data_IF_980307925600
#
_entry.id   IF_980307925600
#
_cell.length_a   1.000
_cell.length_b   1.000
_cell.length_c   1.000
_cell.angle_alpha   90.00
_cell.angle_beta   90.00
_cell.angle_gamma   90.00
#
_symmetry.space_group_name_H-M   'P 1'
#
loop_
_entity.id
_entity.type
_entity.pdbx_description
1 polymer ?
#
# COMPACT_ATOMS: atom_id res chain seq x y z
N UNK A 1 22.89 -31.35 28.53
CA UNK A 1 24.26 -30.65 27.95
C UNK A 1 25.35 -31.12 26.61
N UNK A 2 24.70 -31.48 25.67
CA UNK A 2 24.40 -32.35 24.81
C UNK A 2 24.84 -32.21 23.27
N UNK A 3 25.25 -30.97 23.03
CA UNK A 3 24.39 -29.94 21.55
C UNK A 3 26.17 -29.37 21.17
N UNK A 4 27.45 -30.37 21.61
CA UNK A 4 28.35 -29.71 21.65
C UNK A 4 29.37 -30.47 20.56
N UNK A 5 28.91 -31.12 20.18
CA UNK A 5 29.33 -33.06 19.31
C UNK A 5 28.63 -32.32 18.45
N UNK A 6 27.25 -31.88 18.22
CA UNK A 6 26.35 -31.58 16.90
C UNK A 6 27.37 -30.98 15.75
N UNK A 7 28.51 -29.74 16.56
CA UNK A 7 28.65 -28.94 15.25
C UNK A 7 29.71 -29.40 14.73
N UNK A 8 29.97 -30.96 15.10
CA UNK A 8 31.11 -32.23 14.27
C UNK A 8 30.96 -32.49 13.12
N UNK A 9 31.56 -33.15 12.27
CA UNK A 9 31.31 -34.28 11.21
C UNK A 9 30.72 -35.44 11.78
N UNK A 10 29.35 -36.40 11.28
CA UNK A 10 29.34 -37.44 11.88
C UNK A 10 30.00 -38.69 11.95
N UNK A 11 31.27 -38.62 11.13
CA UNK A 11 32.03 -39.61 11.29
C UNK A 11 33.16 -39.51 12.59
N UNK A 12 32.92 -38.02 13.20
CA UNK A 12 33.72 -38.01 14.40
C UNK A 12 33.02 -37.88 15.87
N UNK A 13 31.48 -37.77 15.30
CA UNK A 13 30.79 -38.27 17.04
C UNK A 13 30.89 -39.28 17.66
N UNK A 14 30.96 -40.76 17.53
CA UNK A 14 32.09 -41.66 17.80
C UNK A 14 33.47 -41.58 18.52
N UNK A 15 33.83 -40.61 18.23
CA UNK A 15 35.29 -40.45 18.52
C UNK A 15 35.57 -39.12 19.99
N UNK A 16 34.58 -38.49 19.59
CA UNK A 16 34.30 -37.21 20.60
C UNK A 16 33.48 -37.55 21.78
N UNK A 17 32.42 -38.69 21.62
CA UNK A 17 31.59 -39.12 22.70
C UNK A 17 32.33 -40.26 23.60
N UNK A 18 33.18 -40.93 22.73
CA UNK A 18 34.34 -41.57 23.97
C UNK A 18 35.44 -40.82 24.92
N UNK A 19 35.97 -39.79 23.95
CA UNK A 19 36.50 -38.64 24.54
C UNK A 19 36.06 -38.06 25.58
N UNK A 20 34.67 -37.69 26.00
CA UNK A 20 34.01 -36.42 26.14
C UNK A 20 33.40 -37.56 27.72
N UNK A 21 33.49 -38.85 27.40
CA UNK A 21 32.95 -39.79 28.83
C UNK A 21 34.64 -39.95 29.69
N UNK A 22 35.28 -39.85 29.08
CA UNK A 22 36.85 -39.93 29.48
C UNK A 22 37.27 -38.74 30.47
N UNK A 23 36.61 -37.69 29.82
CA UNK A 23 36.72 -36.41 30.66
C UNK A 23 35.74 -36.15 31.57
N UNK A 24 34.54 -36.57 31.65
CA UNK A 24 33.19 -36.54 32.13
C UNK A 24 33.69 -36.56 33.96
N UNK A 25 34.45 -37.83 34.38
CA UNK A 25 34.97 -37.70 35.55
C UNK A 25 35.19 -37.12 36.03
N UNK A 26 35.03 -36.39 37.74
CA UNK A 26 35.14 -35.49 38.70
C UNK A 26 35.66 -34.36 38.24
N UNK A 27 34.75 -33.53 37.17
CA UNK A 27 34.58 -32.09 36.72
C UNK A 27 33.46 -31.70 36.76
N UNK A 28 33.48 -30.08 37.57
CA UNK A 28 31.49 -29.83 37.80
C UNK A 28 31.30 -29.00 35.91
N UNK A 29 29.56 -29.35 35.87
CA UNK A 29 29.36 -28.92 35.04
C UNK A 29 29.63 -27.69 34.03
N UNK A 30 30.13 -27.14 34.36
CA UNK A 30 30.32 -25.84 33.88
C UNK A 30 31.87 -26.18 33.31
N UNK A 31 32.79 -26.89 34.04
CA UNK A 31 34.11 -26.98 33.59
C UNK A 31 34.14 -28.34 32.87
N UNK A 32 33.26 -29.07 32.91
CA UNK A 32 33.35 -29.96 31.88
C UNK A 32 32.92 -29.68 30.47
N UNK A 33 32.14 -28.53 30.74
CA UNK A 33 31.71 -27.90 29.49
C UNK A 33 32.25 -26.83 28.44
N UNK A 34 33.34 -26.78 29.49
CA UNK A 34 34.27 -25.64 28.11
C UNK A 34 35.84 -26.49 27.82
N UNK A 35 35.72 -27.90 28.85
CA UNK A 35 36.82 -29.03 28.13
C UNK A 35 35.85 -29.67 26.74
N UNK A 36 35.04 -30.17 26.84
CA UNK A 36 34.29 -30.37 25.87
C UNK A 36 34.14 -29.39 24.34
N UNK A 37 33.99 -28.29 24.92
CA UNK A 37 33.98 -27.17 23.63
C UNK A 37 35.27 -27.19 23.34
N UNK A 38 36.80 -27.25 23.93
CA UNK A 38 37.94 -27.32 23.48
C UNK A 38 38.41 -28.58 22.82
N UNK A 39 37.39 -29.91 23.09
CA UNK A 39 37.83 -30.66 22.63
C UNK A 39 37.44 -31.09 21.40
N UNK A 40 36.39 -30.47 20.99
CA UNK A 40 34.79 -30.36 19.66
C UNK A 40 35.99 -29.53 19.05
N UNK A 41 36.60 -28.78 19.03
CA UNK A 41 36.96 -27.35 18.54
C UNK A 41 38.37 -28.42 17.90
N UNK A 42 39.41 -29.49 18.59
CA UNK A 42 40.28 -29.93 18.47
C UNK A 42 40.37 -31.14 17.02
N UNK A 43 39.01 -31.24 17.63
CA UNK A 43 38.18 -32.35 16.28
C UNK A 43 37.43 -32.20 15.23
N UNK A 44 37.51 -30.83 15.06
CA UNK A 44 37.10 -30.31 13.63
C UNK A 44 38.15 -30.45 12.67
N UNK A 45 37.88 -30.68 11.35
CA UNK A 45 38.01 -31.11 10.09
C UNK A 45 39.07 -29.48 9.70
N UNK A 46 38.60 -28.96 9.65
CA UNK A 46 39.08 -27.58 9.53
C UNK A 46 39.17 -26.24 10.40
N UNK A 47 40.41 -25.50 10.39
CA UNK A 47 40.32 -24.54 11.77
C UNK A 47 39.19 -23.33 11.98
N UNK A 48 39.19 -22.94 13.04
CA UNK A 48 38.35 -22.23 13.42
C UNK A 48 38.25 -20.72 12.66
N UNK A 49 39.57 -20.29 12.13
CA UNK A 49 40.04 -19.30 10.92
C UNK A 49 38.95 -19.67 10.00
N UNK A 50 39.43 -20.45 9.17
CA UNK A 50 38.72 -21.31 7.59
C UNK A 50 37.04 -21.44 8.03
N UNK A 51 37.11 -22.00 8.57
CA UNK A 51 34.94 -21.86 9.36
C UNK A 51 34.43 -20.26 9.49
N UNK A 52 35.28 -19.72 10.27
CA UNK A 52 35.01 -18.19 10.34
C UNK A 52 35.35 -17.83 9.21
N UNK A 53 36.29 -17.41 8.19
CA UNK A 53 36.28 -16.91 6.52
C UNK A 53 35.10 -17.00 5.71
N UNK A 54 34.43 -18.46 6.02
CA UNK A 54 33.47 -19.57 5.18
C UNK A 54 32.08 -18.53 5.69
N UNK A 55 31.58 -18.41 6.94
CA UNK A 55 30.83 -18.19 7.69
C UNK A 55 30.84 -16.61 7.03
N UNK A 56 31.65 -15.43 7.35
CA UNK A 56 32.19 -14.49 7.01
C UNK A 56 31.60 -14.42 5.64
N UNK A 57 31.90 -15.08 4.68
CA UNK A 57 31.46 -14.64 3.28
C UNK A 57 29.92 -15.05 3.21
N UNK A 58 29.16 -15.98 3.96
CA UNK A 58 27.78 -16.03 3.99
C UNK A 58 26.91 -15.14 4.81
N UNK A 59 27.71 -13.59 4.95
CA UNK A 59 27.07 -12.79 6.04
C UNK A 59 25.43 -12.34 4.82
N UNK A 60 24.87 -12.30 5.48
CA UNK A 60 23.71 -11.58 4.81
C UNK A 60 22.82 -10.78 5.79
N UNK A 61 21.68 -9.84 5.20
CA UNK A 61 20.32 -9.85 6.06
C UNK A 61 18.81 -10.08 5.24
N UNK A 62 18.23 -10.41 5.80
CA UNK A 62 16.82 -10.89 5.45
C UNK A 62 15.85 -10.61 6.27
N UNK A 63 14.24 -10.62 6.04
CA UNK A 63 13.54 -10.45 6.50
C UNK A 63 12.69 -11.48 6.32
N UNK A 64 12.21 -11.93 7.63
CA UNK A 64 11.00 -13.13 7.89
C UNK A 64 9.77 -12.38 8.08
N UNK A 65 8.47 -12.68 7.39
CA UNK A 65 7.66 -12.17 7.60
C UNK A 65 6.74 -13.14 9.35
N UNK A 66 6.34 -12.47 10.13
CA UNK A 66 5.73 -12.71 11.45
C UNK A 66 4.21 -12.54 11.33
N UNK A 67 3.41 -12.97 12.44
CA UNK A 67 2.38 -12.62 12.83
C UNK A 67 1.57 -10.99 13.20
N UNK A 68 0.62 -10.71 13.05
CA UNK A 68 0.49 -9.27 13.50
C UNK A 68 0.75 -8.00 12.90
N UNK A 69 1.18 -7.89 11.59
CA UNK A 69 2.02 -7.19 11.01
C UNK A 69 3.52 -6.92 11.23
N UNK A 70 3.91 -7.84 12.20
CA UNK A 70 5.20 -7.65 12.40
C UNK A 70 6.16 -8.60 11.47
N UNK A 71 7.37 -8.09 11.16
CA UNK A 71 8.67 -8.76 10.65
C UNK A 71 9.78 -8.47 11.51
N UNK A 72 10.42 -10.33 11.20
CA UNK A 72 12.28 -10.26 11.67
C UNK A 72 12.95 -9.64 10.37
N UNK A 73 13.50 -8.83 11.32
CA UNK A 73 15.15 -8.37 10.17
C UNK A 73 16.15 -9.01 10.68
N UNK A 74 16.85 -10.25 9.97
CA UNK A 74 17.54 -11.23 10.95
C UNK A 74 18.95 -10.76 10.21
N UNK A 75 20.36 -10.26 10.72
CA UNK A 75 21.40 -10.10 10.10
C UNK A 75 22.65 -11.37 10.47
N UNK A 76 23.07 -12.05 9.66
CA UNK A 76 24.10 -12.80 9.83
C UNK A 76 25.64 -12.52 9.76
N UNK A 77 25.90 -12.26 11.14
CA UNK A 77 27.16 -11.48 10.86
C UNK A 77 28.26 -12.36 11.76
N UNK A 78 29.82 -12.01 11.94
CA UNK A 78 30.70 -11.90 13.21
C UNK A 78 30.13 -11.61 14.25
N UNK A 79 30.09 -12.70 15.23
CA UNK A 79 29.95 -12.49 16.31
C UNK A 79 30.31 -11.10 17.09
N UNK A 80 31.42 -11.07 17.11
CA UNK A 80 32.61 -9.57 17.46
C UNK A 80 30.95 -8.14 17.28
N UNK A 81 30.47 -8.09 16.02
CA UNK A 81 30.10 -7.10 15.33
C UNK A 81 28.50 -7.19 15.92
N UNK A 82 27.79 -8.18 15.81
CA UNK A 82 26.88 -8.72 16.58
C UNK A 82 26.65 -8.42 17.74
N UNK A 83 27.23 -8.43 18.97
CA UNK A 83 27.66 -8.42 20.05
C UNK A 83 27.60 -6.69 20.02
N UNK A 84 28.56 -5.91 19.04
CA UNK A 84 29.26 -4.71 19.56
C UNK A 84 27.84 -3.79 18.98
N UNK A 85 26.76 -4.12 18.24
CA UNK A 85 25.57 -3.96 17.69
C UNK A 85 24.40 -3.70 18.73
N UNK A 86 24.58 -5.04 19.28
CA UNK A 86 23.52 -5.33 20.33
C UNK A 86 23.84 -4.45 21.68
N UNK A 87 24.94 -4.34 22.27
CA UNK A 87 25.76 -3.33 23.10
C UNK A 87 25.03 -2.04 22.66
N UNK A 88 25.54 -1.37 21.65
CA UNK A 88 25.18 0.27 21.42
C UNK A 88 23.66 0.06 21.20
N UNK A 89 23.23 -0.49 21.07
CA UNK A 89 21.44 -0.32 21.09
C UNK A 89 21.19 -0.70 22.60
N UNK A 90 21.92 -1.58 23.32
CA UNK A 90 21.48 -1.40 24.74
C UNK A 90 21.61 0.11 25.52
N UNK A 91 22.89 0.52 25.44
CA UNK A 91 23.45 1.57 25.83
C UNK A 91 22.26 2.72 25.78
N UNK A 92 22.59 3.11 24.11
CA UNK A 92 21.69 3.89 23.86
C UNK A 92 20.08 4.37 24.54
N UNK A 93 19.29 2.69 24.43
CA UNK A 93 17.95 3.00 25.40
C UNK A 93 17.97 2.64 26.36
N UNK A 94 19.15 2.42 27.36
CA UNK A 94 18.90 2.96 28.92
C UNK A 94 19.14 4.21 28.74
N UNK A 95 20.14 5.38 27.67
CA UNK A 95 20.17 6.67 28.03
C UNK A 95 18.70 7.50 27.76
N UNK A 96 18.19 7.02 26.63
CA UNK A 96 16.85 7.76 26.43
C UNK A 96 15.70 7.61 27.65
N UNK A 97 15.98 6.08 28.32
CA UNK A 97 14.59 5.93 29.04
C UNK A 97 15.24 6.34 30.70
N UNK A 98 16.53 6.34 30.83
CA UNK A 98 16.92 7.40 32.04
C UNK A 98 16.77 8.84 31.79
N UNK A 99 16.95 9.54 30.55
CA UNK A 99 16.62 10.51 30.41
C UNK A 99 14.97 11.47 30.41
N UNK A 100 14.20 10.01 30.27
CA UNK A 100 12.85 10.50 30.23
C UNK A 100 12.49 10.40 32.04
N UNK A 101 13.05 9.68 32.80
CA UNK A 101 12.54 9.32 34.22
C UNK A 101 13.26 10.13 34.99
N UNK A 102 14.63 10.88 34.45
CA UNK A 102 15.18 12.03 35.05
C UNK A 102 14.30 13.67 34.53
N UNK A 103 13.13 13.84 33.72
CA UNK A 103 12.26 15.01 33.64
C UNK A 103 10.99 14.82 34.25
N UNK A 104 11.31 16.45 35.11
CA UNK A 104 10.72 16.79 35.88
C UNK A 104 9.00 16.33 35.69
N UNK A 105 7.94 16.30 36.40
CA UNK A 105 6.23 15.94 36.15
C UNK A 105 6.10 17.73 35.94
N UNK A 106 5.48 18.37 34.77
CA UNK A 106 4.99 19.28 34.68
C UNK A 106 3.77 19.72 35.38
N UNK A 107 4.40 20.54 36.35
CA UNK A 107 3.35 20.99 37.32
C UNK A 107 2.49 22.11 36.67
N UNK A 108 1.15 22.16 36.54
CA UNK A 108 0.29 22.94 36.40
C UNK A 108 1.00 23.81 36.76
N UNK A 109 1.06 25.47 36.13
CA UNK A 109 1.78 26.58 36.51
C UNK A 109 0.33 26.97 37.38
N UNK A 110 0.52 26.90 38.93
CA UNK A 110 -0.32 27.57 39.64
C UNK A 110 -0.38 29.14 39.52
N UNK A 111 -1.91 29.71 39.08
CA UNK A 111 -2.17 30.67 38.90
C UNK A 111 -1.74 31.26 40.66
N UNK A 112 -0.82 32.34 40.09
CA UNK A 112 -1.05 33.22 41.40
C UNK A 112 -0.80 34.48 40.40
N UNK A 113 -2.18 35.50 40.35
CA UNK A 113 -2.63 36.21 39.97
C UNK A 113 -1.58 37.29 40.37
N UNK A 114 -0.91 38.38 39.29
CA UNK A 114 -0.48 40.02 39.72
C UNK A 114 -1.49 40.66 38.65
N UNK A 115 -2.13 41.47 39.15
CA UNK A 115 -2.79 42.98 38.39
C UNK A 115 -2.32 43.90 37.71
N UNK A 116 -2.07 44.16 36.33
CA UNK A 116 -2.02 45.31 36.26
C UNK A 116 -2.95 45.57 34.84
N UNK A 117 -3.14 46.95 34.92
CA UNK A 117 -4.65 47.26 33.82
C UNK A 117 -4.07 48.60 32.58
N UNK A 118 -4.42 47.99 31.57
CA UNK A 118 -5.15 49.11 30.39
C UNK A 118 -4.29 48.97 29.23
N UNK A 119 -4.66 49.30 27.90
CA UNK A 119 -5.88 48.89 27.47
C UNK A 119 -5.69 48.59 25.73
N UNK A 120 -7.13 47.37 25.35
CA UNK A 120 -7.56 48.10 24.15
C UNK A 120 -6.90 48.03 22.88
N UNK A 121 -7.01 47.16 21.82
CA UNK A 121 -6.99 47.02 20.34
C UNK A 121 -6.45 45.87 19.71
N UNK A 122 -7.08 44.90 19.73
CA UNK A 122 -6.87 43.83 18.89
C UNK A 122 -8.09 42.99 18.06
N UNK A 123 -8.12 42.56 17.25
CA UNK A 123 -9.53 41.47 16.58
C UNK A 123 -8.70 40.29 17.27
N UNK A 124 -9.72 39.14 17.65
CA UNK A 124 -9.21 37.88 17.97
C UNK A 124 -8.77 37.01 17.01
N UNK A 125 -7.66 36.94 16.76
CA UNK A 125 -6.70 36.09 16.11
C UNK A 125 -7.25 34.20 17.03
N UNK A 126 -8.41 33.13 16.17
CA UNK A 126 -8.66 32.47 16.17
C UNK A 126 -7.69 31.31 17.09
N UNK A 127 -8.34 30.73 18.34
CA UNK A 127 -6.99 29.86 19.13
C UNK A 127 -6.55 28.88 18.90
N UNK A 128 -5.48 29.22 18.94
CA UNK A 128 -4.76 28.13 19.16
C UNK A 128 -5.17 27.12 20.52
N UNK A 129 -5.83 25.78 20.36
CA UNK A 129 -6.16 24.96 21.21
C UNK A 129 -5.31 24.90 22.15
N UNK A 130 -4.69 25.08 23.57
CA UNK A 130 -3.55 24.51 24.17
C UNK A 130 -3.25 23.41 24.05
N UNK A 131 -2.29 22.53 23.01
CA UNK A 131 -1.96 21.23 22.73
C UNK A 131 -2.11 20.53 24.02
N UNK A 132 -2.46 19.45 24.84
CA UNK A 132 -2.59 18.57 25.46
C UNK A 132 -1.04 18.36 26.20
N UNK A 133 -0.32 18.02 26.86
CA UNK A 133 1.33 18.01 26.93
C UNK A 133 0.83 16.58 26.63
N UNK A 134 2.23 16.28 25.62
CA UNK A 134 2.54 14.54 25.45
C UNK A 134 2.26 13.57 26.24
N UNK A 135 1.74 12.87 26.01
CA UNK A 135 1.34 11.58 26.69
C UNK A 135 2.97 11.56 27.53
N UNK A 136 2.75 10.93 28.72
CA UNK A 136 4.35 10.35 29.07
C UNK A 136 4.68 9.27 28.36
N UNK A 137 5.60 8.49 27.93
CA UNK A 137 6.10 7.65 27.62
C UNK A 137 6.21 6.34 28.16
N UNK A 138 5.82 5.53 27.54
CA UNK A 138 5.59 4.24 28.50
C UNK A 138 6.10 3.29 27.72
N UNK A 139 7.24 3.58 26.90
CA UNK A 139 7.31 2.30 26.16
C UNK A 139 8.32 1.62 27.15
N UNK A 140 8.97 0.15 26.51
CA UNK A 140 9.62 -0.49 27.31
C UNK A 140 11.14 -0.56 26.81
N UNK A 141 12.06 -0.86 27.34
CA UNK A 141 13.58 -0.82 26.78
C UNK A 141 13.75 -1.70 25.78
N UNK A 142 12.99 -2.91 25.84
CA UNK A 142 13.32 -3.06 24.54
C UNK A 142 12.58 -2.77 23.14
N UNK A 143 11.35 -2.08 23.42
CA UNK A 143 10.67 -1.39 22.93
C UNK A 143 11.32 -0.52 22.64
N UNK A 144 12.17 0.75 22.88
CA UNK A 144 13.02 1.75 22.43
C UNK A 144 14.08 1.15 21.60
N UNK A 145 14.47 -0.29 21.71
CA UNK A 145 15.77 -0.75 21.20
C UNK A 145 15.75 -1.01 19.59
N UNK A 146 14.10 -1.68 19.44
CA UNK A 146 13.88 -1.98 18.52
C UNK A 146 13.35 -0.37 17.50
N UNK A 147 12.81 0.34 18.05
CA UNK A 147 12.67 1.78 17.77
C UNK A 147 13.85 2.67 17.16
N UNK A 148 15.10 2.35 17.67
CA UNK A 148 16.34 2.66 17.01
C UNK A 148 17.15 2.42 16.36
N UNK A 149 16.99 1.00 16.79
CA UNK A 149 17.69 -0.07 15.09
C UNK A 149 16.74 0.46 13.63
N UNK A 150 15.80 0.38 13.83
CA UNK A 150 14.86 0.86 12.86
C UNK A 150 15.30 2.18 12.09
N UNK A 151 15.40 2.95 12.97
CA UNK A 151 15.59 4.50 12.92
C UNK A 151 16.88 4.75 12.49
N UNK A 152 18.27 4.04 12.89
CA UNK A 152 19.17 4.00 12.82
C UNK A 152 19.33 3.65 10.91
N UNK A 153 18.99 2.57 10.97
CA UNK A 153 18.76 2.25 9.78
C UNK A 153 17.88 2.42 8.40
N UNK A 154 16.73 3.25 8.57
CA UNK A 154 16.06 3.96 7.86
C UNK A 154 16.76 5.52 7.08
N UNK A 155 17.74 6.17 8.79
CA UNK A 155 17.85 7.43 8.23
C UNK A 155 18.88 7.43 8.10
N UNK A 156 20.25 6.65 8.16
CA UNK A 156 21.65 6.31 8.22
C UNK A 156 21.90 6.41 6.84
N UNK A 157 23.07 6.85 6.82
CA UNK A 157 23.87 6.91 5.21
C UNK A 157 25.01 5.79 5.49
N UNK A 158 25.27 4.56 4.62
CA UNK A 158 25.96 3.82 4.65
C UNK A 158 27.85 4.35 4.25
N UNK A 159 29.00 4.50 5.44
CA UNK A 159 29.99 5.20 5.04
C UNK A 159 30.62 4.48 3.85
N UNK A 160 30.43 3.07 3.75
CA UNK A 160 31.16 1.80 2.64
C UNK A 160 30.55 2.02 1.11
N UNK A 161 30.86 3.12 0.90
CA UNK A 161 30.72 3.54 -0.64
C UNK A 161 31.78 3.83 -1.20
N UNK A 162 32.06 2.34 -2.08
CA UNK A 162 33.73 2.19 -2.56
C UNK A 162 34.04 2.97 -3.99
N UNK A 163 33.08 4.00 -4.06
CA UNK A 163 32.86 5.10 -5.20
C UNK A 163 33.50 6.18 -4.94
N UNK A 164 34.23 6.65 -3.76
CA UNK A 164 33.98 8.46 -3.38
C UNK A 164 35.44 8.13 -2.40
N UNK A 165 36.24 9.62 -3.26
CA UNK A 165 36.86 10.42 -2.55
C UNK A 165 36.27 11.51 -1.73
N UNK A 166 35.63 12.24 -1.96
CA UNK A 166 34.78 13.50 -1.73
C UNK A 166 33.47 13.53 -1.24
N UNK A 167 32.92 14.60 -1.00
CA UNK A 167 31.74 14.97 0.09
C UNK A 167 30.10 14.83 0.05
N UNK A 168 30.10 14.60 -1.08
CA UNK A 168 28.47 14.57 -1.97
C UNK A 168 27.89 12.82 -1.38
N UNK A 169 27.10 12.99 -1.65
CA UNK A 169 26.15 11.27 -1.39
C UNK A 169 26.18 10.56 -2.47
N UNK A 170 27.30 8.95 -2.07
CA UNK A 170 27.42 8.03 -2.61
C UNK A 170 26.24 7.36 -3.70
N UNK A 171 26.85 6.20 -4.55
CA UNK A 171 25.77 5.47 -5.37
C UNK A 171 24.84 4.98 -4.42
N UNK A 172 25.46 4.26 -3.48
CA UNK A 172 24.48 4.11 -1.88
C UNK A 172 23.07 4.89 -1.33
N UNK A 173 23.92 6.24 -1.10
CA UNK A 173 22.82 7.10 -1.12
C UNK A 173 21.78 7.63 -2.03
N UNK A 174 21.79 6.97 -2.80
CA UNK A 174 20.47 7.77 -4.14
C UNK A 174 19.55 6.69 -3.70
N UNK A 175 20.34 5.40 -3.16
CA UNK A 175 18.68 4.43 -2.43
C UNK A 175 18.08 4.80 -1.43
N UNK A 176 16.41 5.02 -2.11
CA UNK A 176 15.83 5.92 -1.11
C UNK A 176 14.33 4.11 -0.94
N UNK A 177 14.40 3.64 0.31
CA UNK A 177 13.38 2.47 0.50
C UNK A 177 11.67 3.31 0.12
N UNK A 178 11.66 2.66 -0.70
CA UNK A 178 9.43 3.26 -0.52
C UNK A 178 9.03 2.38 -0.17
N UNK A 179 7.83 2.52 0.64
CA UNK A 179 7.12 2.21 1.45
C UNK A 179 5.56 2.08 0.95
N UNK A 180 4.63 1.61 0.27
CA UNK A 180 3.51 1.81 0.18
C UNK A 180 2.55 1.09 0.92
N UNK A 181 1.60 1.97 1.14
CA UNK A 181 0.41 1.66 2.67
C UNK A 181 -0.62 1.87 1.54
N UNK A 182 -1.29 1.36 1.72
CA UNK A 182 -2.95 1.41 1.18
C UNK A 182 -4.22 1.25 2.73
N UNK A 183 -4.28 2.16 3.04
CA UNK A 183 -5.37 2.81 4.20
C UNK A 183 -6.83 2.61 4.14
N UNK A 184 -7.76 1.62 4.24
CA UNK A 184 -9.22 2.10 4.32
C UNK A 184 -9.74 3.08 4.74
N UNK A 185 -10.70 4.07 3.90
CA UNK A 185 -11.04 5.59 4.49
C UNK A 185 -11.60 5.17 5.72
N UNK A 186 -12.14 4.28 6.43
CA UNK A 186 -13.07 4.12 7.02
C UNK A 186 -12.14 4.13 8.53
N UNK A 187 -11.12 3.11 8.29
CA UNK A 187 -9.91 3.11 8.95
C UNK A 187 -9.49 4.02 9.54
N UNK A 188 -9.35 5.00 8.73
CA UNK A 188 -9.07 6.57 8.98
C UNK A 188 -9.83 7.51 9.92
N UNK A 189 -11.12 7.76 9.87
CA UNK A 189 -11.99 7.96 10.77
C UNK A 189 -12.89 8.17 11.49
N UNK A 190 -12.88 6.96 12.16
CA UNK A 190 -12.82 6.11 13.30
C UNK A 190 -12.07 5.86 14.34
N UNK A 191 -11.56 6.71 15.12
CA UNK A 191 -10.52 6.56 15.66
C UNK A 191 -11.07 5.58 16.87
N UNK A 192 -11.17 4.29 17.16
CA UNK A 192 -11.73 3.27 18.22
C UNK A 192 -12.32 2.42 17.46
N UNK A 193 -13.10 2.70 16.65
CA UNK A 193 -13.45 1.00 16.23
C UNK A 193 -12.35 0.04 16.06
N UNK A 194 -11.79 -0.63 16.27
CA UNK A 194 -10.92 -1.44 16.18
C UNK A 194 -10.94 -3.01 15.20
N UNK A 195 -10.77 -2.63 14.18
CA UNK A 195 -11.48 -3.88 13.12
C UNK A 195 -13.19 -3.53 12.42
N UNK A 196 -12.80 -2.63 11.63
CA UNK A 196 -12.84 -2.07 10.41
C UNK A 196 -11.97 -2.16 9.07
N UNK A 197 -11.81 -2.98 8.32
CA UNK A 197 -10.31 -3.42 7.71
C UNK A 197 -9.01 -3.11 8.16
N UNK A 198 -7.78 -3.96 8.46
CA UNK A 198 -6.92 -3.93 8.35
C UNK A 198 -6.31 -2.54 7.11
N UNK A 199 -5.56 -2.02 7.54
CA UNK A 199 -4.27 -1.37 6.71
C UNK A 199 -3.40 -2.38 6.04
N UNK A 200 -3.15 -1.98 4.52
CA UNK A 200 -2.27 -3.17 4.41
C UNK A 200 -0.79 -2.33 3.38
N UNK A 201 0.30 -2.94 4.23
CA UNK A 201 1.70 -2.84 3.53
C UNK A 201 2.16 -3.83 2.57
N UNK A 202 1.84 -3.44 0.94
CA UNK A 202 1.60 -3.87 -0.45
C UNK A 202 2.44 -4.88 -0.53
N UNK A 203 2.33 -5.84 -0.58
CA UNK A 203 3.61 -6.85 -1.35
C UNK A 203 3.92 -7.18 0.19
N UNK A 204 3.71 -7.19 1.49
CA UNK A 204 4.19 -7.81 2.49
C UNK A 204 2.79 -8.18 4.12
N UNK A 205 1.90 -7.15 4.03
CA UNK A 205 0.52 -7.75 4.59
C UNK A 205 0.10 -6.71 5.56
N UNK A 206 -0.96 -7.01 6.34
CA UNK A 206 -1.87 -6.22 6.97
C UNK A 206 -0.58 -5.44 8.25
N UNK A 207 -1.12 -4.12 8.36
CA UNK A 207 -0.43 -3.14 9.77
C UNK A 207 -1.42 -2.96 10.37
N UNK A 208 -0.80 -2.18 11.74
CA UNK A 208 -2.22 -1.74 12.82
C UNK A 208 -2.53 -0.18 12.31
N UNK A 209 -3.98 0.33 12.48
CA UNK A 209 -4.15 0.98 12.00
C UNK A 209 -3.73 2.50 12.34
N UNK A 210 -2.79 1.83 13.81
CA UNK A 210 -2.47 3.50 14.72
C UNK A 210 -0.87 3.74 13.90
N UNK A 211 -0.28 2.44 13.02
CA UNK A 211 0.73 2.98 12.89
C UNK A 211 0.25 3.42 11.01
N UNK A 212 -0.55 2.90 10.30
CA UNK A 212 -1.03 3.63 9.11
C UNK A 212 -1.32 5.23 9.48
N UNK A 213 -2.15 5.40 10.96
CA UNK A 213 -2.08 6.83 11.01
C UNK A 213 -0.77 7.75 11.15
N UNK A 214 -0.13 7.02 11.86
CA UNK A 214 1.55 7.70 11.84
C UNK A 214 1.80 7.99 10.63
N UNK A 215 2.19 6.83 9.83
CA UNK A 215 3.06 7.43 8.87
C UNK A 215 1.88 8.11 7.89
N UNK A 216 0.72 8.06 7.86
CA UNK A 216 -0.05 9.06 7.22
C UNK A 216 0.36 10.49 7.76
N UNK A 217 0.53 10.94 8.89
CA UNK A 217 0.34 12.37 9.37
C UNK A 217 2.16 12.78 9.36
N UNK A 218 3.22 11.77 9.33
CA UNK A 218 4.37 12.09 9.13
C UNK A 218 4.31 12.52 7.71
N UNK A 219 4.08 12.23 6.75
CA UNK A 219 3.90 12.13 5.01
C UNK A 219 3.51 13.57 4.88
N UNK A 220 4.36 14.29 3.81
CA UNK A 220 4.51 15.71 3.46
C UNK A 220 3.79 15.80 2.07
N UNK A 221 4.20 14.61 1.04
CA UNK A 221 2.69 14.72 0.49
C UNK A 221 1.51 14.38 0.39
N UNK A 222 0.54 14.66 -1.11
CA UNK A 222 -0.94 14.10 -0.93
C UNK A 222 -0.84 12.86 -1.02
N UNK A 223 -2.32 12.72 -0.55
CA UNK A 223 -3.06 11.16 -0.94
C UNK A 223 -3.42 11.06 -1.81
N UNK A 224 -3.41 9.89 -2.60
CA UNK A 224 -3.63 9.45 -4.02
C UNK A 224 -5.25 8.63 -3.23
N UNK A 225 -6.27 9.53 -3.66
CA UNK A 225 -7.54 8.20 -2.98
C UNK A 225 -7.59 7.44 -4.30
N UNK A 226 -7.98 6.14 -3.71
CA UNK A 226 -8.51 4.90 -4.62
C UNK A 226 -9.66 4.48 -4.12
N UNK A 227 -10.72 4.27 -5.01
CA UNK A 227 -11.99 3.75 -4.53
C UNK A 227 -11.77 2.89 -5.45
N UNK A 228 -12.49 1.26 -5.00
CA UNK A 228 -12.49 0.57 -5.38
C UNK A 228 -13.74 -0.37 -4.84
N UNK A 229 -14.18 -0.81 -6.10
CA UNK A 229 -15.52 -1.67 -6.32
C UNK A 229 -15.35 -2.73 -4.68
N UNK A 230 -16.08 -2.48 -4.25
CA UNK A 230 -16.43 -3.63 -3.20
C UNK A 230 -16.82 -4.86 -2.73
N UNK A 231 -17.45 -5.19 -3.66
CA UNK A 231 -17.24 -6.91 -4.06
C UNK A 231 -16.00 -7.38 -4.81
N UNK A 232 -15.70 -7.00 -5.65
CA UNK A 232 -14.42 -7.17 -6.59
C UNK A 232 -13.60 -6.63 -6.74
N UNK A 233 -13.17 -5.80 -5.64
CA UNK A 233 -11.44 -4.87 -5.41
C UNK A 233 -11.42 -4.20 -6.74
N UNK A 234 -11.72 -4.03 -7.64
CA UNK A 234 -11.75 -3.19 -9.28
C UNK A 234 -11.43 -1.88 -8.53
N UNK A 235 -10.45 -1.39 -8.79
CA UNK A 235 -10.39 0.14 -8.99
C UNK A 235 -11.04 0.94 -9.68
N UNK A 236 -12.09 1.73 -9.78
CA UNK A 236 -13.34 2.52 -9.83
C UNK A 236 -12.72 3.90 -9.95
N UNK A 237 -11.74 4.43 -9.08
CA UNK A 237 -11.44 5.73 -9.30
C UNK A 237 -9.73 5.83 -8.87
N UNK A 238 -9.07 6.86 -8.87
CA UNK A 238 -7.99 7.02 -8.93
C UNK A 238 -7.60 8.56 -9.12
N UNK A 239 -7.16 9.44 -7.95
CA UNK A 239 -6.51 10.70 -7.96
C UNK A 239 -5.11 11.39 -8.73
N UNK A 240 -4.70 9.52 -9.58
CA UNK A 240 -3.99 10.46 -10.67
C UNK A 240 -3.73 10.67 -12.42
N UNK A 241 -3.24 10.78 -13.28
CA UNK A 241 -3.80 10.66 -14.90
C UNK A 241 -3.57 9.12 -15.14
N UNK A 242 -3.12 8.25 -14.25
CA UNK A 242 -3.22 6.96 -14.86
C UNK A 242 -4.63 6.63 -15.16
N UNK A 243 -4.65 6.03 -16.30
CA UNK A 243 -5.86 5.44 -16.72
C UNK A 243 -6.12 3.89 -16.47
N UNK A 244 -7.14 3.03 -15.53
CA UNK A 244 -6.79 1.69 -14.80
C UNK A 244 -7.32 1.06 -16.75
N UNK A 245 -6.87 -0.04 -17.26
CA UNK A 245 -7.27 -1.47 -18.01
C UNK A 245 -8.83 -1.33 -18.00
N UNK A 246 -9.89 -1.21 -17.18
CA UNK A 246 -11.29 -1.28 -17.29
C UNK A 246 -11.72 0.14 -18.03
N UNK A 247 -11.13 1.40 -17.31
CA UNK A 247 -11.64 2.57 -17.94
C UNK A 247 -11.26 2.74 -19.23
N UNK A 248 -10.40 1.99 -19.92
CA UNK A 248 -10.07 1.68 -21.08
C UNK A 248 -10.86 1.26 -22.11
N UNK A 249 -11.20 -0.72 -21.39
CA UNK A 249 -11.81 -1.48 -21.84
C UNK A 249 -13.49 -1.11 -21.87
N UNK A 250 -13.65 -0.11 -20.78
CA UNK A 250 -15.11 0.44 -21.07
C UNK A 250 -15.48 1.79 -22.02
N UNK A 251 -14.08 2.63 -22.20
CA UNK A 251 -14.40 3.66 -23.08
C UNK A 251 -14.06 3.17 -24.41
N UNK A 252 -13.43 1.83 -25.06
CA UNK A 252 -13.43 1.58 -26.12
C UNK A 252 -14.70 0.98 -26.76
N UNK A 253 -14.95 0.60 -25.50
CA UNK A 253 -16.75 -0.40 -26.03
C UNK A 253 -18.20 0.90 -26.41
N UNK A 254 -17.45 1.83 -25.40
CA UNK A 254 -18.50 2.74 -25.33
C UNK A 254 -18.61 3.42 -26.30
N UNK A 255 -17.29 3.78 -27.00
CA UNK A 255 -17.70 5.45 -27.99
C UNK A 255 -17.25 4.44 -29.24
N UNK A 256 -16.18 3.03 -29.42
CA UNK A 256 -16.47 2.91 -30.91
C UNK A 256 -15.74 3.42 -31.92
N UNK A 257 -15.47 4.89 -31.97
CA UNK A 257 -14.88 5.53 -32.82
C UNK A 257 -14.34 7.24 -32.26
N UNK A 258 -14.00 7.47 -32.59
CA UNK A 258 -13.56 9.27 -32.66
C UNK A 258 -14.69 9.70 -32.22
N UNK A 259 -15.27 10.65 -31.09
CA UNK A 259 -16.50 10.87 -30.78
C UNK A 259 -16.73 12.31 -31.27
N UNK A 260 -15.92 13.16 -31.98
CA UNK A 260 -16.43 14.26 -33.07
C UNK A 260 -17.23 14.09 -33.62
N UNK A 261 -17.91 15.12 -33.69
CA UNK A 261 -19.26 15.04 -34.71
C UNK A 261 -18.84 14.51 -36.42
N UNK A 262 -19.67 13.81 -36.57
CA UNK A 262 -19.38 12.47 -37.98
C UNK A 262 -18.30 11.92 -38.31
N UNK A 263 -17.35 11.62 -37.26
CA UNK A 263 -15.88 11.35 -37.66
C UNK A 263 -16.27 9.77 -36.99
N UNK A 264 -15.55 9.21 -38.61
CA UNK A 264 -15.87 7.59 -38.24
C UNK A 264 -14.44 6.96 -37.41
N UNK A 265 -13.20 7.03 -37.21
CA UNK A 265 -12.32 6.55 -36.90
C UNK A 265 -12.37 6.22 -36.12
N UNK A 266 -11.79 4.61 -36.29
CA UNK A 266 -11.90 3.74 -35.17
C UNK A 266 -11.22 3.98 -33.46
N UNK A 267 -11.96 3.74 -32.46
CA UNK A 267 -11.24 3.92 -31.40
C UNK A 267 -9.60 3.73 -31.00
N UNK A 268 -9.82 2.30 -31.25
CA UNK A 268 -8.54 2.21 -31.48
C UNK A 268 -7.06 2.71 -31.69
N UNK A 269 -7.26 3.55 -32.76
CA UNK A 269 -6.74 4.88 -33.31
C UNK A 269 -7.04 6.41 -32.55
N UNK A 270 -7.32 6.25 -31.70
CA UNK A 270 -7.68 7.54 -30.75
C UNK A 270 -7.21 7.51 -29.58
N UNK A 271 -6.58 8.68 -29.50
CA UNK A 271 -6.41 8.67 -27.93
C UNK A 271 -7.79 9.15 -26.96
N UNK A 272 -7.23 9.03 -25.98
CA UNK A 272 -8.10 8.91 -24.81
C UNK A 272 -8.03 10.69 -24.22
N UNK A 273 -8.99 11.73 -24.52
CA UNK A 273 -9.27 12.82 -23.72
C UNK A 273 -10.08 12.94 -22.62
N UNK A 274 -9.63 13.82 -22.06
CA UNK A 274 -9.89 14.80 -20.81
C UNK A 274 -11.10 15.57 -21.24
N UNK A 275 -12.48 15.52 -21.54
CA UNK A 275 -13.39 16.89 -21.43
C UNK A 275 -13.21 18.10 -20.47
N UNK A 276 -12.81 17.77 -19.17
CA UNK A 276 -12.61 18.93 -18.38
C UNK A 276 -10.82 18.43 -18.60
N UNK A 277 -10.02 19.28 -19.03
CA UNK A 277 -8.60 18.86 -18.86
C UNK A 277 -8.12 18.88 -17.04
N UNK A 278 -7.10 17.68 -17.53
CA UNK A 278 -6.98 16.99 -16.20
C UNK A 278 -6.05 17.81 -15.49
N UNK A 279 -4.87 18.95 -16.53
CA UNK A 279 -4.32 19.85 -15.23
C UNK A 279 -5.02 21.04 -15.15
N UNK A 280 -6.42 21.06 -15.32
CA UNK A 280 -7.43 22.05 -14.74
C UNK A 280 -7.87 21.79 -13.28
N UNK A 281 -7.90 20.27 -12.95
CA UNK A 281 -8.66 19.78 -12.06
C UNK A 281 -9.55 18.57 -12.85
N UNK A 282 -9.42 18.35 -13.83
CA UNK A 282 -9.71 17.34 -14.73
C UNK A 282 -9.87 15.85 -13.83
N UNK A 283 -10.97 15.32 -13.75
CA UNK A 283 -11.14 13.69 -12.76
C UNK A 283 -10.52 12.80 -14.05
N UNK A 284 -9.76 11.86 -14.17
CA UNK A 284 -9.69 10.30 -14.93
C UNK A 284 -10.53 9.31 -14.49
N UNK A 285 -12.23 9.61 -15.15
CA UNK A 285 -13.03 8.94 -14.75
C UNK A 285 -14.21 8.67 -16.17
N UNK A 286 -14.74 7.87 -16.17
CA UNK A 286 -15.69 7.62 -17.42
C UNK A 286 -16.37 9.06 -18.22
N UNK A 287 -16.75 9.39 -17.08
CA UNK A 287 -17.78 10.60 -17.19
C UNK A 287 -17.16 12.29 -17.51
N UNK A 288 -15.69 11.93 -17.61
CA UNK A 288 -14.85 13.03 -18.09
C UNK A 288 -13.91 12.78 -19.44
N UNK A 289 -14.15 11.50 -19.51
CA UNK A 289 -13.41 10.83 -20.71
C UNK A 289 -13.82 10.90 -22.08
N UNK A 290 -13.13 10.60 -23.73
CA UNK A 290 -14.22 10.10 -24.85
C UNK A 290 -12.42 10.15 -25.52
N UNK A 291 -12.84 8.97 -26.64
CA UNK A 291 -11.99 8.55 -27.68
C UNK A 291 -12.02 9.86 -28.45
N UNK A 292 -10.92 10.47 -28.48
CA UNK A 292 -10.77 11.64 -29.92
C UNK A 292 -9.57 11.24 -30.98
N UNK A 293 -9.20 11.12 -32.00
CA UNK A 293 -8.36 10.89 -33.17
C UNK A 293 -7.50 12.42 -33.23
N UNK A 294 -6.06 11.63 -33.43
CA UNK A 294 -5.24 13.40 -33.20
C UNK A 294 -5.52 14.19 -33.33
N UNK A 295 -6.13 14.09 -34.94
CA UNK A 295 -6.50 15.88 -35.45
C UNK A 295 -7.93 16.33 -34.78
N UNK A 296 -8.57 15.35 -34.03
CA UNK A 296 -9.91 16.24 -33.43
C UNK A 296 -9.41 16.59 -32.00
N UNK A 297 -8.14 15.46 -31.42
CA UNK A 297 -7.63 15.76 -29.95
C UNK A 297 -6.81 17.63 -30.39
N UNK A 298 -6.15 17.69 -31.26
CA UNK A 298 -5.65 19.25 -31.50
C UNK A 298 -7.07 20.05 -32.03
N UNK A 299 -7.79 19.48 -32.61
CA UNK A 299 -8.61 20.91 -32.87
C UNK A 299 -9.43 21.36 -31.59
N UNK A 300 -10.10 19.94 -30.83
CA UNK A 300 -10.19 20.33 -29.58
C UNK A 300 -9.71 21.40 -28.20
N UNK A 301 -8.03 21.19 -28.61
CA UNK A 301 -7.31 21.74 -27.60
C UNK A 301 -6.87 23.20 -28.18
N UNK A 302 -6.91 23.27 -29.80
CA UNK A 302 -5.89 24.94 -30.07
C UNK A 302 -7.35 25.41 -30.89
N UNK A 303 -8.38 25.31 -30.88
CA UNK A 303 -9.78 26.31 -31.50
C UNK A 303 -10.64 26.52 -30.47
N UNK A 304 -11.63 27.55 -30.92
CA UNK A 304 -12.90 28.00 -30.26
C UNK A 304 -13.98 26.72 -30.09
N UNK A 305 -14.03 25.35 -30.42
CA UNK A 305 -14.68 24.32 -30.45
C UNK A 305 -14.92 24.51 -28.75
N UNK A 306 -16.15 24.25 -27.94
CA UNK A 306 -16.24 23.45 -26.61
C UNK A 306 -17.08 22.48 -27.13
N UNK A 307 -16.70 21.62 -25.50
CA UNK A 307 -17.74 20.06 -25.84
C UNK A 307 -18.11 20.31 -24.20
N UNK A 308 -19.38 19.69 -23.79
CA UNK A 308 -19.91 18.95 -22.84
C UNK A 308 -20.17 17.79 -22.29
N UNK A 309 -19.54 17.09 -21.50
CA UNK A 309 -19.98 15.79 -21.69
C UNK A 309 -20.91 15.49 -20.40
N UNK A 310 -22.01 15.27 -21.27
CA UNK A 310 -23.63 14.29 -20.36
C UNK A 310 -23.63 13.05 -19.82
N UNK A 311 -24.55 12.47 -18.96
CA UNK A 311 -24.59 11.76 -18.49
C UNK A 311 -24.73 10.35 -19.59
N UNK A 312 -24.28 9.18 -19.38
CA UNK A 312 -24.26 8.19 -20.20
C UNK A 312 -23.29 8.08 -21.45
N UNK A 313 -22.10 9.59 -21.42
CA UNK A 313 -21.27 9.60 -21.99
C UNK A 313 -21.78 10.51 -23.25
N UNK A 314 -22.57 10.93 -23.24
CA UNK A 314 -23.41 11.74 -24.50
C UNK A 314 -22.30 13.00 -24.54
N UNK A 315 -22.00 13.59 -25.96
CA UNK A 315 -20.67 14.32 -26.16
C UNK A 315 -21.78 15.56 -26.82
N UNK A 316 -21.84 17.15 -26.07
CA UNK A 316 -22.31 17.77 -26.86
C UNK A 316 -21.12 19.45 -27.13
N UNK A 317 -21.10 18.77 -28.62
CA UNK A 317 -20.05 20.34 -28.87
C UNK A 317 -20.43 21.47 -29.43
N UNK A 318 -19.79 22.42 -29.59
CA UNK A 318 -19.93 23.73 -29.85
C UNK A 318 -18.99 24.28 -30.97
N UNK A 319 -19.46 24.85 -32.00
CA UNK A 319 -18.77 25.33 -33.33
C UNK A 319 -18.35 26.29 -32.77
N UNK A 320 -17.20 27.13 -33.16
CA UNK A 320 -17.19 28.22 -33.31
C UNK A 320 -17.92 29.66 -33.89
N UNK A 321 -18.89 29.07 -34.77
CA UNK A 321 -20.41 29.75 -34.93
C UNK A 321 -21.38 29.30 -33.93
N UNK A 322 -21.14 28.65 -33.36
CA UNK A 322 -22.47 28.54 -32.20
C UNK A 322 -23.24 27.28 -32.73
N UNK A 323 -22.64 26.13 -33.55
CA UNK A 323 -24.00 25.52 -33.72
C UNK A 323 -23.36 24.09 -33.13
N UNK A 324 -24.54 23.63 -32.36
CA UNK A 324 -24.55 22.30 -31.44
C UNK A 324 -25.12 21.26 -32.20
N UNK A 325 -23.80 20.04 -31.85
CA UNK A 325 -23.79 18.96 -32.23
C UNK A 325 -24.02 17.84 -31.12
N UNK A 326 -24.68 17.10 -30.97
CA UNK A 326 -25.31 15.62 -30.30
C UNK A 326 -24.16 14.86 -30.80
N UNK A 327 -23.65 13.97 -30.05
CA UNK A 327 -22.85 12.70 -30.33
C UNK A 327 -23.39 11.73 -29.10
N UNK A 328 -24.10 10.54 -29.24
CA UNK A 328 -24.60 10.09 -28.73
C UNK A 328 -23.81 8.24 -28.46
N UNK A 329 -23.31 7.60 -27.29
CA UNK A 329 -22.60 6.51 -27.51
C UNK A 329 -23.74 5.63 -28.34
N UNK A 330 -23.59 4.88 -29.47
CA UNK A 330 -24.40 3.74 -30.07
C UNK A 330 -25.00 2.67 -28.83
N UNK A 331 -26.33 2.87 -29.04
CA UNK A 331 -26.30 1.08 -27.81
C UNK A 331 -25.26 -0.18 -28.30
N UNK A 332 -25.22 -1.15 -27.79
CA UNK A 332 -24.71 -2.45 -28.23
C UNK A 332 -26.31 -3.03 -28.69
N UNK A 333 -26.72 -2.95 -29.52
CA UNK A 333 -27.70 -4.29 -30.39
C UNK A 333 -27.55 -5.27 -29.59
N UNK A 334 -28.79 -6.05 -28.68
CA UNK A 334 -28.88 -7.16 -27.79
C UNK A 334 -28.42 -8.28 -28.70
N UNK A 335 -27.42 -9.21 -28.80
CA UNK A 335 -26.98 -10.10 -29.56
C UNK A 335 -28.51 -11.54 -29.88
N UNK A 336 -29.21 -10.92 -28.92
CA UNK A 336 -30.61 -11.19 -29.52
C UNK A 336 -31.64 -10.64 -28.68
N UNK A 337 -32.14 -10.07 -29.70
CA UNK A 337 -33.85 -9.49 -29.87
C UNK A 337 -34.95 -10.59 -29.57
N UNK A 338 -36.00 -10.13 -28.96
CA UNK A 338 -36.82 -11.46 -28.80
C UNK A 338 -37.81 -10.25 -29.51
N UNK A 339 -38.26 -10.49 -30.83
CA UNK A 339 -38.67 -9.64 -31.34
C UNK A 339 -40.42 -10.75 -31.37
N UNK A 340 -41.45 -9.98 -30.69
CA UNK A 340 -42.77 -10.40 -30.66
C UNK A 340 -42.92 -11.41 -31.78
N UNK A 341 -42.99 -12.52 -31.74
CA UNK A 341 -43.72 -13.04 -32.80
C UNK A 341 -44.69 -12.46 -33.36
N UNK A 342 -45.48 -12.82 -34.71
CA UNK A 342 -46.95 -12.33 -34.84
C UNK A 342 -47.98 -13.22 -33.84
N UNK A 343 -48.87 -12.47 -33.05
CA UNK A 343 -49.66 -13.53 -32.25
C UNK A 343 -50.24 -14.37 -32.84
N UNK A 344 -50.37 -15.26 -32.16
CA UNK A 344 -51.03 -17.03 -32.93
C UNK A 344 -52.28 -16.08 -32.54
N UNK A 345 -53.17 -15.54 -33.47
CA UNK A 345 -53.88 -15.94 -33.00
C UNK A 345 -54.91 -16.43 -31.84
N UNK A 346 -55.58 -15.77 -31.10
CA UNK A 346 -56.54 -16.57 -30.27
C UNK A 346 -57.17 -18.51 -30.93
N UNK A 347 -57.31 -19.46 -30.68
CA UNK A 347 -58.04 -20.47 -31.23
C UNK A 347 -59.47 -20.07 -31.42
N UNK A 348 -59.85 -20.45 -32.52
CA UNK A 348 -61.13 -20.10 -33.17
C UNK A 348 -62.37 -20.92 -31.82
N UNK A 349 -62.95 -20.00 -31.39
CA UNK A 349 -63.79 -20.76 -30.57
C UNK A 349 -64.60 -21.48 -31.87
N UNK A 350 -65.06 -22.48 -31.47
CA UNK A 350 -65.95 -24.13 -32.10
C UNK A 350 -66.98 -23.20 -32.49
N UNK A 351 -67.02 -23.54 -33.71
CA UNK A 351 -68.64 -22.86 -34.29
C UNK A 351 -70.39 -23.37 -33.64
N UNK A 352 -70.52 -22.47 -33.31
CA UNK A 352 -71.97 -23.21 -32.83
C UNK A 352 -73.08 -24.35 -34.03
N UNK A 353 -73.15 -24.99 -33.35
CA UNK A 353 -74.54 -25.56 -34.29
C UNK A 353 -75.66 -25.10 -35.19
N UNK A 354 -75.35 -25.33 -36.31
CA UNK A 354 -76.33 -24.55 -36.73
C UNK A 354 -77.80 -24.85 -36.76
N UNK A 355 -78.74 -24.08 -37.11
CA UNK A 355 -80.15 -24.07 -36.86
C UNK A 355 -80.15 -25.02 -38.35
N UNK A 356 -81.29 -26.51 -37.67
CA UNK A 356 -81.96 -27.20 -38.84
C UNK A 356 -83.04 -26.55 -39.57
N UNK A 357 -82.19 -26.64 -41.04
CA UNK A 357 -83.09 -26.08 -42.06
C UNK A 357 -83.87 -26.73 -42.57
N UNK A 358 -85.38 -26.11 -41.84
CA UNK A 358 -86.68 -26.27 -42.03
C UNK A 358 -86.98 -26.61 -44.15
N UNK A 359 -87.07 -28.11 -44.46
CA UNK A 359 -87.06 -28.13 -46.03
C UNK A 359 -88.32 -27.59 -46.43
N UNK A 360 -88.55 -26.86 -47.56
CA UNK A 360 -89.76 -26.31 -47.64
C UNK A 360 -90.96 -27.54 -49.17
N UNK A 361 -92.18 -27.17 -47.90
CA UNK A 361 -92.62 -28.93 -48.03
C UNK A 361 -93.11 -28.94 -49.92
N UNK A 362 -93.87 -30.05 -50.33
CA UNK A 362 -95.46 -30.02 -50.94
C UNK A 362 -95.42 -31.46 -51.14
N UNK A 363 -97.06 -32.24 -50.75
CA UNK A 363 -97.24 -33.55 -51.53
C UNK A 363 -98.19 -33.98 -50.17
#
# INVERSE_FOLDING_TARGET
MTDIGETLPTQRHREFDALAAAEAEGLSPGLLRTRLAALAERLQPTTLTERHRAGRARRNVRVVRGDDGMSDLIATLPTVLAVGIYDRLMQQSRALVDARDARPPVTATRDSGEASRAPAGGAPVSGRTPQAPPAPDVRTPDQVRADLLADLLLTAAPLSDPTRDDDGPGTLGAIRARVQVVVPALTMLDPGRENADPAELVGHGPIDAATARRLAESTTRPWDRVITHPITGAVLHVDTYQRTAAIDRYLRARDRHCRWPGCTAPAIRCEVDHTHDHALGGRTETGNLAHLCQRHHTQKQFTAWKVRQREGGVLEWTSPTGRTYVDEPRPYPPAVAFVPGPRRGAPTPPAAPRPREESPGHG
#
